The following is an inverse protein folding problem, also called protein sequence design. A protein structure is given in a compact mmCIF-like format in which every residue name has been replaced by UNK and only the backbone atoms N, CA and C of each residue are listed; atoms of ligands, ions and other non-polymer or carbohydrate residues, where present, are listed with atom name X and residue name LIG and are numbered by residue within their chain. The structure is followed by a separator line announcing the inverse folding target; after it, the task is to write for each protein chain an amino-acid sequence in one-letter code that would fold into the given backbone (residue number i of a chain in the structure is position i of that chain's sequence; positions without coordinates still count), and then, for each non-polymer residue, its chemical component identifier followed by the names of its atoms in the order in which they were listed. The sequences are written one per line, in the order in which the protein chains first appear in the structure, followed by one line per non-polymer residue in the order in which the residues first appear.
data_IF_587402725026
#
_entry.id   IF_587402725026
#
_cell.length_a   1.000
_cell.length_b   1.000
_cell.length_c   1.000
_cell.angle_alpha   90.00
_cell.angle_beta   90.00
_cell.angle_gamma   90.00
#
_symmetry.space_group_name_H-M   'P 1'
#
loop_
_entity.id
_entity.type
_entity.pdbx_description
1 polymer ?
#
# COMPACT_ATOMS: atom_id res chain seq x y z
N UNK A 1 -5.10 -16.32 15.62
CA UNK A 1 -4.58 -15.57 16.82
C UNK A 1 -4.35 -14.09 16.32
N UNK A 2 -5.05 -13.27 16.49
CA UNK A 2 -5.45 -11.63 16.32
C UNK A 2 -4.23 -11.34 16.54
N UNK A 3 -3.56 -10.34 15.67
CA UNK A 3 -2.00 -9.65 15.22
C UNK A 3 -2.63 -8.13 16.30
N UNK A 4 -1.10 -8.15 17.08
CA UNK A 4 -1.34 -7.85 18.49
C UNK A 4 -0.80 -6.16 17.71
N UNK A 5 -1.54 -5.53 17.33
CA UNK A 5 -1.34 -3.60 16.66
C UNK A 5 -1.90 -2.85 17.39
N UNK A 6 -3.18 -3.79 18.75
CA UNK A 6 -3.58 -2.78 19.37
C UNK A 6 -2.69 -2.23 20.95
N UNK A 7 -1.04 -2.50 21.08
CA UNK A 7 -0.55 -1.70 22.00
C UNK A 7 -0.05 -0.45 21.92
N UNK A 8 -0.62 0.28 21.08
CA UNK A 8 0.01 1.93 21.49
C UNK A 8 -0.47 2.45 22.42
N UNK A 9 -0.09 3.06 23.31
CA UNK A 9 -0.76 3.80 25.08
C UNK A 9 -1.16 5.09 24.12
N UNK A 10 -1.62 5.73 23.16
CA UNK A 10 -2.28 6.50 22.39
C UNK A 10 -3.86 6.47 22.73
N UNK A 11 -4.19 7.27 23.18
CA UNK A 11 -5.65 7.27 23.35
C UNK A 11 -6.41 8.15 22.39
N UNK A 12 -5.89 8.71 21.88
CA UNK A 12 -5.76 9.53 20.61
C UNK A 12 -5.41 9.49 19.30
N UNK A 13 -5.61 9.68 18.03
CA UNK A 13 -5.12 9.48 16.78
C UNK A 13 -3.75 10.37 16.50
N UNK A 14 -2.95 10.37 15.25
CA UNK A 14 -2.13 11.11 15.18
C UNK A 14 -2.57 12.60 14.41
N UNK A 15 -2.25 13.49 15.38
CA UNK A 15 -2.75 14.81 14.59
C UNK A 15 -2.06 15.32 13.30
N UNK A 16 -0.90 14.85 13.18
CA UNK A 16 0.15 15.01 12.38
C UNK A 16 -0.99 14.02 11.10
N UNK A 17 -1.71 13.26 10.97
CA UNK A 17 -2.09 12.08 10.18
C UNK A 17 -4.00 12.50 9.82
N UNK A 18 -3.92 13.57 8.78
CA UNK A 18 -5.16 14.12 8.47
C UNK A 18 -5.74 13.76 7.61
N UNK A 19 -7.60 13.59 7.75
CA UNK A 19 -7.90 13.14 6.37
C UNK A 19 -7.54 14.70 5.09
N UNK A 20 -7.77 14.57 4.13
CA UNK A 20 -7.85 15.15 2.51
C UNK A 20 -8.78 14.47 1.90
N UNK A 21 -10.27 14.84 2.07
CA UNK A 21 -11.22 14.51 1.35
C UNK A 21 -11.37 15.40 -0.25
N UNK A 22 -11.59 14.33 -1.25
CA UNK A 22 -11.88 14.70 -2.36
C UNK A 22 -12.54 16.46 -2.71
N UNK A 23 -11.82 17.29 -2.93
CA UNK A 23 -12.88 19.00 -3.25
C UNK A 23 -14.34 18.21 -4.31
N UNK A 24 -14.02 17.10 -4.66
CA UNK A 24 -15.61 16.92 -5.64
C UNK A 24 -15.49 15.28 -6.12
N UNK A 25 -16.69 14.85 -6.45
CA UNK A 25 -17.28 13.53 -6.58
C UNK A 25 -16.28 12.77 -7.87
N UNK A 26 -15.64 14.08 -9.06
CA UNK A 26 -15.11 13.91 -10.22
C UNK A 26 -13.76 14.06 -9.52
N UNK A 27 -13.03 14.35 -8.74
CA UNK A 27 -11.59 14.63 -8.88
C UNK A 27 -10.96 13.63 -8.95
N UNK A 28 -9.81 13.90 -10.06
CA UNK A 28 -9.01 13.13 -10.58
C UNK A 28 -7.63 12.79 -9.45
N UNK A 29 -7.53 11.65 -9.47
CA UNK A 29 -5.97 11.10 -8.22
C UNK A 29 -4.82 11.94 -8.54
N UNK A 30 -4.89 12.46 -9.84
CA UNK A 30 -3.58 13.60 -10.19
C UNK A 30 -3.96 14.99 -9.71
N UNK A 31 -5.48 15.73 -9.22
CA UNK A 31 -6.04 16.36 -8.80
C UNK A 31 -5.69 16.46 -7.34
N UNK A 32 -6.23 15.63 -6.68
CA UNK A 32 -6.03 15.53 -5.47
C UNK A 32 -4.26 15.25 -4.64
N UNK A 33 -3.93 15.01 -5.45
CA UNK A 33 -2.23 14.34 -5.30
C UNK A 33 -1.69 15.49 -5.07
N UNK A 34 -1.85 16.64 -6.19
CA UNK A 34 -1.31 17.78 -6.04
C UNK A 34 -1.56 18.77 -4.93
N UNK A 35 -2.89 18.66 -4.29
CA UNK A 35 -3.44 19.05 -3.43
C UNK A 35 -2.46 18.50 -2.47
N UNK A 36 -2.61 17.29 -1.89
CA UNK A 36 -2.28 16.54 -1.04
C UNK A 36 -0.48 17.03 -1.49
N UNK A 37 0.42 16.80 -1.98
CA UNK A 37 1.83 17.54 -1.89
C UNK A 37 1.79 19.13 -1.49
N UNK A 38 0.91 19.47 -1.36
CA UNK A 38 0.80 21.48 -1.27
C UNK A 38 0.47 21.19 0.65
N UNK A 39 -0.28 20.40 1.25
CA UNK A 39 -0.53 20.07 2.35
C UNK A 39 0.88 20.34 2.96
N UNK A 40 0.51 20.85 4.58
CA UNK A 40 1.28 21.49 5.36
C UNK A 40 1.52 19.78 6.41
N UNK A 41 0.47 18.85 6.18
CA UNK A 41 1.42 17.60 6.86
C UNK A 41 2.06 16.68 5.91
N UNK A 42 1.95 17.38 5.04
CA UNK A 42 2.70 16.32 3.84
C UNK A 42 4.17 17.21 3.64
N UNK A 43 5.81 16.35 3.96
CA UNK A 43 7.00 16.76 4.31
C UNK A 43 7.58 16.35 2.97
N UNK A 44 8.24 16.95 2.07
CA UNK A 44 8.51 16.47 0.81
C UNK A 44 10.49 16.71 1.02
N UNK A 45 10.78 17.31 2.29
CA UNK A 45 12.66 17.85 1.79
C UNK A 45 13.33 16.85 2.25
N UNK A 46 14.40 17.15 2.10
CA UNK A 46 15.71 15.87 2.01
C UNK A 46 15.51 15.08 3.44
N UNK A 47 15.26 15.44 4.36
CA UNK A 47 15.01 14.49 5.94
C UNK A 47 13.52 13.44 5.70
N UNK A 48 12.61 13.37 4.31
CA UNK A 48 12.11 12.36 4.41
C UNK A 48 11.84 11.62 3.60
N UNK A 49 11.00 10.40 3.71
CA UNK A 49 10.87 9.52 2.50
C UNK A 49 9.23 9.79 2.35
N UNK A 50 8.28 9.17 1.11
CA UNK A 50 7.37 9.70 0.84
C UNK A 50 6.48 8.25 0.43
N UNK A 51 5.91 7.81 1.40
CA UNK A 51 5.25 6.55 0.82
C UNK A 51 3.74 6.79 0.56
N UNK A 52 3.13 6.26 -0.84
CA UNK A 52 1.68 6.12 -1.36
C UNK A 52 1.33 4.78 -0.80
N UNK A 53 0.31 5.02 -0.37
CA UNK A 53 -0.57 4.18 -0.19
C UNK A 53 -1.79 3.94 -0.80
N UNK A 54 -2.37 2.69 -1.23
CA UNK A 54 -3.41 2.96 -2.57
C UNK A 54 -4.32 1.61 -1.83
N UNK A 55 -5.65 2.07 -2.03
CA UNK A 55 -6.71 1.33 -2.17
C UNK A 55 -7.25 0.92 -3.33
N UNK A 56 -6.91 -0.05 -4.23
CA UNK A 56 -7.55 -0.99 -5.61
C UNK A 56 -8.96 -1.09 -5.35
N UNK A 57 -9.67 -1.06 -6.36
CA UNK A 57 -11.53 -1.39 -6.53
C UNK A 57 -11.42 -2.85 -7.22
N UNK A 58 -9.98 -3.09 -7.62
CA UNK A 58 -10.38 -4.04 -8.75
C UNK A 58 -10.34 -5.91 -8.07
N UNK A 59 -10.68 -7.11 -8.30
CA UNK A 59 -11.10 -7.91 -7.60
C UNK A 59 -9.43 -8.82 -6.66
N UNK A 60 -8.25 -8.32 -7.68
CA UNK A 60 -7.02 -8.55 -6.42
C UNK A 60 -6.80 -7.67 -5.71
N UNK A 61 -7.09 -6.83 -5.92
CA UNK A 61 -6.87 -5.68 -4.85
C UNK A 61 -8.21 -5.64 -3.18
N UNK A 62 -9.12 -6.09 -3.71
CA UNK A 62 -9.85 -6.26 -2.52
C UNK A 62 -9.93 -7.46 -1.82
N UNK A 63 -9.10 -8.57 -2.53
CA UNK A 63 -8.65 -9.71 -1.65
C UNK A 63 -7.57 -9.57 -0.72
N UNK A 64 -6.99 -8.78 -1.12
CA UNK A 64 -5.47 -8.15 0.02
C UNK A 64 -6.31 -7.03 0.40
N UNK A 65 -7.17 -6.51 0.25
CA UNK A 65 -7.91 -5.70 1.66
C UNK A 65 -8.34 -6.48 2.83
N UNK A 66 -9.16 -7.70 2.20
CA UNK A 66 -9.84 -8.77 2.88
C UNK A 66 -9.01 -9.45 4.26
N UNK A 67 -7.73 -9.78 3.17
CA UNK A 67 -6.64 -10.61 4.05
C UNK A 67 -6.32 -9.71 5.08
N UNK A 68 -6.04 -8.64 5.02
CA UNK A 68 -5.45 -7.49 6.16
C UNK A 68 -7.16 -7.01 7.34
N UNK A 69 -8.05 -7.77 7.14
CA UNK A 69 -9.10 -7.14 7.85
C UNK A 69 -8.82 -7.97 9.31
N UNK A 70 -8.05 -8.76 9.45
CA UNK A 70 -6.95 -9.39 10.57
C UNK A 70 -5.99 -8.88 11.87
N UNK A 71 -5.74 -7.56 11.11
CA UNK A 71 -4.94 -6.71 11.55
C UNK A 71 -5.72 -5.33 11.91
N UNK A 72 -6.87 -5.24 12.11
CA UNK A 72 -7.94 -4.54 12.47
C UNK A 72 -8.71 -5.31 13.52
N UNK A 73 -9.53 -4.24 14.42
CA UNK A 73 -10.33 -4.45 15.60
C UNK A 73 -11.86 -4.89 14.67
N UNK A 74 -12.00 -3.61 14.32
CA UNK A 74 -13.49 -4.14 13.48
C UNK A 74 -13.74 -5.34 12.17
N UNK A 75 -12.98 -6.08 12.22
CA UNK A 75 -12.63 -7.41 10.87
C UNK A 75 -13.20 -6.57 9.65
N UNK A 76 -13.15 -5.21 9.58
CA UNK A 76 -13.50 -4.57 8.04
C UNK A 76 -12.42 -4.87 7.37
N UNK A 77 -12.93 -4.94 6.28
CA UNK A 77 -11.59 -4.72 4.72
C UNK A 77 -10.70 -3.41 5.17
N UNK A 78 -9.54 -3.38 4.90
CA UNK A 78 -8.83 -2.72 4.63
C UNK A 78 -8.46 -1.48 3.55
N UNK A 79 -8.55 -0.48 3.94
CA UNK A 79 -8.85 0.76 2.93
C UNK A 79 -7.79 0.38 2.10
N UNK A 80 -6.70 -0.27 1.82
CA UNK A 80 -5.39 -0.30 1.41
C UNK A 80 -4.99 -1.63 1.13
N UNK A 81 -5.20 -1.82 -0.17
CA UNK A 81 -4.47 -2.72 -0.90
C UNK A 81 -2.73 -3.07 -1.47
N UNK A 82 -2.44 -1.54 -1.10
CA UNK A 82 -1.05 -2.08 -1.69
C UNK A 82 0.02 -0.15 -1.35
N UNK A 83 1.24 -0.31 -1.39
CA UNK A 83 1.97 0.83 -1.14
C UNK A 83 3.30 0.94 -1.58
N UNK A 84 3.49 2.17 -2.04
CA UNK A 84 4.63 2.29 -3.09
C UNK A 84 5.63 3.32 -2.14
N UNK A 85 6.56 3.22 -2.55
CA UNK A 85 7.84 4.37 -2.16
C UNK A 85 8.25 5.30 -3.01
N UNK A 86 8.10 6.60 -3.10
CA UNK A 86 8.53 7.44 -4.16
C UNK A 86 9.69 8.64 -3.97
N UNK A 87 11.00 7.72 -4.64
CA UNK A 87 11.94 8.41 -4.02
C UNK A 87 12.30 9.93 -4.47
N UNK A 88 11.33 10.46 -5.10
CA UNK A 88 11.38 11.51 -6.17
C UNK A 88 9.98 12.02 -6.54
N UNK A 89 9.73 13.35 -6.11
CA UNK A 89 8.22 13.81 -7.16
C UNK A 89 8.89 14.71 -8.48
N UNK A 90 7.84 14.45 -9.45
CA UNK A 90 8.21 15.21 -10.88
C UNK A 90 7.46 15.88 -11.21
N UNK A 91 7.09 17.18 -11.90
CA UNK A 91 5.97 18.23 -11.92
C UNK A 91 4.47 17.38 -13.14
N UNK A 92 5.41 16.39 -13.67
CA UNK A 92 4.65 15.47 -14.52
C UNK A 92 4.25 13.93 -13.39
N UNK A 93 3.32 14.48 -12.68
CA UNK A 93 2.64 13.43 -11.91
C UNK A 93 2.77 11.70 -11.92
N UNK A 94 2.19 12.07 -13.77
CA UNK A 94 2.14 10.18 -14.28
C UNK A 94 3.82 9.70 -14.42
N UNK A 95 4.39 10.25 -14.58
CA UNK A 95 6.25 10.25 -14.41
C UNK A 95 6.62 10.34 -13.54
N UNK A 96 6.19 11.07 -12.24
CA UNK A 96 6.53 10.08 -11.05
C UNK A 96 7.58 9.17 -10.87
N UNK A 97 8.68 8.55 -10.47
CA UNK A 97 9.19 7.62 -10.00
C UNK A 97 8.53 6.76 -8.91
N UNK A 98 7.92 5.60 -9.23
CA UNK A 98 7.63 4.53 -7.86
C UNK A 98 8.48 2.89 -7.60
N UNK A 99 9.12 2.61 -6.40
CA UNK A 99 9.75 1.46 -5.88
C UNK A 99 9.11 0.62 -5.49
N UNK A 100 8.09 -0.29 -6.02
CA UNK A 100 7.51 -0.91 -5.39
C UNK A 100 7.73 -2.47 -5.61
N UNK A 101 7.11 -3.64 -4.99
CA UNK A 101 6.71 -4.88 -5.34
C UNK A 101 5.39 -5.22 -5.46
N UNK A 102 4.85 -4.64 -6.81
CA UNK A 102 3.36 -4.85 -7.49
C UNK A 102 2.93 -6.53 -7.85
N UNK A 103 1.91 -6.93 -7.56
CA UNK A 103 1.08 -8.45 -7.63
C UNK A 103 0.22 -8.52 -9.44
N UNK A 104 0.19 -7.52 -9.90
CA UNK A 104 -0.43 -6.83 -10.79
C UNK A 104 0.72 -6.00 -11.63
N UNK A 105 1.57 -6.21 -12.34
CA UNK A 105 3.01 -5.14 -12.98
C UNK A 105 1.85 -4.73 -14.13
N UNK A 106 2.44 -3.64 -14.75
CA UNK A 106 2.46 -3.10 -15.80
C UNK A 106 2.54 -4.04 -17.00
N UNK A 107 3.86 -4.19 -16.74
CA UNK A 107 4.72 -4.97 -18.02
C UNK A 107 5.14 -6.52 -17.58
N UNK A 108 4.58 -7.30 -17.32
CA UNK A 108 4.42 -8.71 -16.53
C UNK A 108 5.25 -8.66 -15.88
N UNK A 109 5.63 -9.93 -14.93
CA UNK A 109 6.68 -10.49 -13.96
C UNK A 109 7.68 -10.85 -15.16
N UNK A 110 8.81 -9.79 -15.50
CA UNK A 110 10.04 -9.74 -16.77
C UNK A 110 9.62 -10.46 -17.53
N UNK A 111 10.55 -10.40 -18.57
CA UNK A 111 10.69 -10.65 -20.08
C UNK A 111 10.03 -12.10 -20.27
N UNK A 112 10.03 -13.46 -18.91
CA UNK A 112 10.02 -14.52 -19.36
C UNK A 112 8.55 -14.98 -18.82
N UNK A 113 7.95 -14.49 -17.85
CA UNK A 113 7.04 -14.42 -17.28
C UNK A 113 7.93 -15.23 -15.52
N UNK A 114 8.99 -14.67 -15.14
CA UNK A 114 9.79 -15.35 -14.30
C UNK A 114 9.76 -13.69 -13.77
N UNK A 115 9.80 -13.93 -12.44
CA UNK A 115 10.09 -12.67 -11.26
C UNK A 115 11.28 -11.94 -11.85
N UNK A 116 11.21 -10.78 -11.48
CA UNK A 116 12.25 -9.62 -11.81
C UNK A 116 13.67 -10.27 -10.65
N UNK A 117 14.94 -9.98 -12.08
CA UNK A 117 16.11 -10.62 -11.67
C UNK A 117 16.61 -9.66 -9.81
N UNK A 118 15.78 -8.51 -10.23
CA UNK A 118 15.85 -7.63 -8.94
C UNK A 118 15.41 -7.71 -7.77
N UNK A 119 15.31 -9.31 -7.50
CA UNK A 119 14.37 -10.11 -6.01
C UNK A 119 13.15 -9.12 -6.18
N UNK A 120 12.48 -9.18 -7.05
CA UNK A 120 10.73 -8.95 -7.46
C UNK A 120 10.44 -7.04 -7.05
N UNK A 121 11.54 -6.59 -6.83
CA UNK A 121 11.69 -5.21 -7.20
C UNK A 121 11.35 -4.27 -8.68
N UNK A 122 10.42 -3.73 -8.32
CA UNK A 122 9.79 -2.92 -9.90
C UNK A 122 9.94 -1.53 -9.43
N UNK A 123 10.73 -0.93 -10.48
CA UNK A 123 10.63 0.55 -10.76
C UNK A 123 9.71 0.69 -11.93
N UNK A 124 8.66 1.52 -11.52
CA UNK A 124 7.28 1.99 -12.01
C UNK A 124 7.35 3.33 -11.95
N UNK A 125 6.06 4.15 -12.73
CA UNK A 125 5.34 5.04 -12.33
C UNK A 125 4.09 5.40 -12.21
N UNK A 126 3.83 6.38 -11.17
CA UNK A 126 2.33 6.80 -10.75
C UNK A 126 1.50 6.86 -12.05
N UNK A 127 1.27 6.79 -13.24
CA UNK A 127 0.65 6.49 -14.27
C UNK A 127 -0.75 5.85 -13.82
N UNK A 128 -0.49 4.65 -13.75
CA UNK A 128 -1.72 3.56 -13.61
C UNK A 128 -2.25 3.70 -12.27
N UNK A 129 -1.54 4.69 -11.12
CA UNK A 129 -2.23 4.94 -9.81
C UNK A 129 -2.95 6.41 -9.80
N UNK A 130 -2.62 6.97 -11.49
CA UNK A 130 -3.69 8.19 -11.17
C UNK A 130 -4.98 8.01 -12.03
N UNK A 131 -5.61 6.64 -12.05
CA UNK A 131 -6.57 6.56 -12.50
C UNK A 131 -7.60 6.06 -11.39
N UNK A 132 -9.05 7.40 -10.72
CA UNK A 132 -9.51 7.17 -9.99
C UNK A 132 -10.65 5.78 -9.95
N UNK A 133 -10.90 5.56 -10.72
CA UNK A 133 -11.82 4.39 -10.88
C UNK A 133 -10.95 2.90 -10.06
N UNK A 134 -9.53 2.69 -10.67
CA UNK A 134 -9.06 1.54 -10.76
C UNK A 134 -8.54 1.82 -8.98
N UNK A 135 -7.85 2.96 -8.53
CA UNK A 135 -7.34 3.13 -7.04
C UNK A 135 -8.38 4.50 -6.59
N UNK A 136 -9.66 4.15 -5.64
CA UNK A 136 -10.12 5.08 -5.33
C UNK A 136 -9.89 5.40 -3.73
N UNK A 137 -9.06 4.90 -3.38
CA UNK A 137 -8.41 5.42 -1.97
C UNK A 137 -6.82 5.43 -2.12
N UNK A 138 -6.46 7.08 -1.28
CA UNK A 138 -5.26 7.11 -1.40
C UNK A 138 -4.81 7.91 -0.47
N UNK A 139 -3.40 7.26 0.36
CA UNK A 139 -3.06 8.06 1.30
C UNK A 139 -1.65 8.63 1.11
N UNK A 140 -0.95 9.94 1.57
CA UNK A 140 0.18 9.83 1.03
C UNK A 140 1.17 10.05 2.36
N UNK A 141 2.10 9.66 2.71
CA UNK A 141 2.56 9.47 4.13
C UNK A 141 3.88 10.50 4.09
N UNK A 142 4.33 11.18 4.87
CA UNK A 142 5.97 11.59 4.93
C UNK A 142 6.74 10.66 6.25
N UNK A 143 7.36 10.08 5.97
CA UNK A 143 8.22 9.35 7.00
C UNK A 143 9.65 9.70 7.07
N UNK A 144 10.00 9.92 8.79
CA UNK A 144 11.45 10.90 8.93
C UNK A 144 12.44 10.12 8.93
N UNK A 145 12.53 10.12 7.78
CA UNK A 145 13.84 9.17 7.09
C UNK A 145 14.02 9.54 5.90
N UNK A 146 15.34 9.84 5.90
CA UNK A 146 16.11 11.02 3.99
C UNK A 146 15.41 9.34 3.15
N UNK A 147 14.87 10.40 2.03
CA UNK A 147 14.65 9.45 0.73
C UNK A 147 15.70 8.33 0.21
N UNK A 148 17.16 9.31 0.17
CA UNK A 148 17.98 8.95 -0.02
C UNK A 148 18.50 7.65 0.36
N UNK A 149 18.28 7.30 2.03
CA UNK A 149 18.82 6.33 2.35
C UNK A 149 18.35 5.27 2.43
N UNK A 150 16.51 5.40 1.95
CA UNK A 150 15.71 4.42 1.76
C UNK A 150 16.00 3.54 0.58
N UNK A 151 16.53 4.34 -0.27
CA UNK A 151 17.28 4.17 -1.77
C UNK A 151 18.14 2.95 -1.68
N UNK A 152 19.01 3.82 -1.09
CA UNK A 152 20.08 2.45 -0.64
C UNK A 152 19.84 1.10 0.10
N UNK A 153 18.60 1.28 0.49
CA UNK A 153 18.40 0.05 1.31
C UNK A 153 17.55 -0.89 0.77
N UNK A 154 16.86 -0.64 -0.46
CA UNK A 154 16.16 -1.01 -1.43
C UNK A 154 16.97 -1.48 -2.41
N UNK A 155 18.57 -0.80 -3.08
CA UNK A 155 19.25 -1.12 -3.48
C UNK A 155 19.98 -2.50 -2.95
N UNK A 156 20.57 -2.64 -1.71
CA UNK A 156 20.86 -3.62 -1.28
C UNK A 156 19.96 -4.85 -0.94
N UNK A 157 18.48 -4.83 -0.67
CA UNK A 157 17.56 -5.60 -0.75
C UNK A 157 17.41 -6.57 -2.20
N UNK A 158 17.59 -5.40 -3.21
CA UNK A 158 17.89 -5.74 -4.40
C UNK A 158 18.39 -7.16 -5.07
N UNK A 159 19.83 -7.39 -4.59
CA UNK A 159 20.48 -8.38 -4.47
C UNK A 159 20.31 -8.92 -3.26
N UNK A 160 19.58 -9.40 -2.29
CA UNK A 160 19.97 -10.02 -1.37
C UNK A 160 18.54 -10.80 -0.70
N UNK A 161 18.22 -11.90 -1.98
CA UNK A 161 17.58 -13.34 -2.25
C UNK A 161 17.20 -14.33 -0.56
N UNK A 162 18.74 -14.30 0.00
CA UNK A 162 19.02 -15.04 1.33
C UNK A 162 18.11 -14.36 2.13
N UNK A 163 18.22 -12.98 2.41
CA UNK A 163 17.80 -12.40 3.59
C UNK A 163 16.02 -12.12 3.91
N UNK A 164 15.94 -12.22 1.98
CA UNK A 164 14.04 -11.82 1.92
C UNK A 164 13.72 -12.04 0.49
N UNK A 165 13.26 -13.17 0.28
CA UNK A 165 12.74 -14.06 -0.65
C UNK A 165 11.59 -13.47 -1.31
N UNK A 166 11.67 -12.13 -1.78
CA UNK A 166 10.25 -11.55 -2.30
C UNK A 166 9.84 -12.43 -3.17
N UNK A 167 10.37 -13.29 -4.76
CA UNK A 167 9.78 -13.88 -5.39
C UNK A 167 8.87 -15.02 -4.48
N UNK A 168 8.91 -15.87 -3.17
CA UNK A 168 8.40 -16.57 -2.52
C UNK A 168 7.13 -15.79 -2.13
N UNK A 169 7.40 -14.85 -1.95
CA UNK A 169 6.12 -14.06 -0.98
C UNK A 169 5.11 -13.60 -2.53
N UNK A 170 5.32 -13.20 -3.70
CA UNK A 170 4.64 -12.80 -4.50
C UNK A 170 3.51 -14.03 -5.11
N UNK A 171 4.51 -15.45 -5.03
CA UNK A 171 3.58 -16.70 -5.77
C UNK A 171 2.67 -16.76 -4.80
N UNK A 172 2.87 -16.73 -3.07
CA UNK A 172 2.34 -17.30 -2.12
C UNK A 172 1.13 -16.21 -2.02
N UNK A 173 0.84 -14.99 -2.29
CA UNK A 173 -0.27 -13.60 -2.72
C UNK A 173 -0.62 -14.09 -3.87
N UNK A 174 -0.22 -14.37 -4.90
CA UNK A 174 -0.83 -14.70 -6.04
C UNK A 174 -1.80 -15.71 -5.89
N UNK A 175 -1.21 -16.67 -5.36
CA UNK A 175 -1.86 -17.91 -5.41
C UNK A 175 -3.17 -17.45 -4.56
N UNK A 176 -3.34 -16.74 -3.55
CA UNK A 176 -4.63 -16.46 -2.36
C UNK A 176 -5.03 -15.60 -3.36
N UNK A 177 -4.89 -14.45 -4.14
CA UNK A 177 -5.45 -13.49 -4.61
C UNK A 177 -6.11 -13.88 -5.89
N UNK A 178 -5.58 -15.11 -6.37
CA UNK A 178 -6.55 -15.95 -7.87
C UNK A 178 -7.34 -16.99 -6.89
N UNK A 179 -7.25 -17.25 -5.75
CA UNK A 179 -8.30 -18.06 -5.30
C UNK A 179 -7.43 -19.58 -5.84
N UNK A 180 -6.67 -19.90 -6.16
CA UNK A 180 -6.01 -20.85 -6.56
C UNK A 180 -5.60 -21.87 -5.75
N UNK A 181 -6.27 -23.42 -5.30
CA UNK A 181 -6.43 -24.63 -3.97
C UNK A 181 -7.17 -23.74 -2.83
N UNK A 182 -6.30 -23.75 -2.00
CA UNK A 182 -7.39 -23.71 -0.41
C UNK A 182 -6.12 -22.33 0.57
N UNK A 183 -5.82 -21.92 0.00
CA UNK A 183 -5.25 -21.13 0.37
C UNK A 183 -5.38 -20.64 1.47
N UNK A 184 -5.16 -20.84 2.77
CA UNK A 184 -5.01 -19.67 4.27
C UNK A 184 -4.41 -18.61 4.02
N UNK A 185 -5.09 -17.08 4.33
CA UNK A 185 -4.41 -15.91 4.20
C UNK A 185 -2.87 -15.65 4.33
N UNK A 186 -1.96 -15.76 3.37
CA UNK A 186 -0.71 -15.37 3.65
C UNK A 186 -0.24 -14.71 5.09
N UNK A 187 -1.18 -13.91 5.15
CA UNK A 187 -0.92 -12.53 6.30
C UNK A 187 -1.11 -13.87 7.41
N UNK A 188 -2.13 -14.40 7.51
CA UNK A 188 -2.63 -15.29 8.69
C UNK A 188 -0.98 -16.72 9.17
N UNK A 189 -0.64 -16.73 8.12
CA UNK A 189 0.50 -17.29 8.30
C UNK A 189 2.34 -16.30 8.99
N UNK A 190 1.88 -15.34 8.95
CA UNK A 190 2.90 -14.40 8.51
C UNK A 190 3.59 -13.50 7.67
N UNK A 191 2.95 -14.35 6.61
CA UNK A 191 4.20 -13.48 5.57
C UNK A 191 2.97 -12.05 5.29
N UNK A 192 3.47 -11.31 5.41
CA UNK A 192 3.44 -9.59 4.94
C UNK A 192 2.83 -9.41 3.42
N UNK A 193 2.08 -8.30 3.34
CA UNK A 193 1.99 -8.23 1.64
C UNK A 193 3.30 -7.79 1.05
N UNK A 194 3.63 -7.95 -0.05
CA UNK A 194 4.98 -7.81 -0.02
C UNK A 194 5.68 -6.69 -0.62
N UNK A 195 4.71 -5.51 -0.65
CA UNK A 195 4.93 -3.97 -1.24
C UNK A 195 4.94 -3.48 0.21
N UNK A 196 5.14 -4.02 1.66
CA UNK A 196 4.79 -3.25 2.27
C UNK A 196 5.89 -3.68 2.97
N UNK A 197 6.23 -5.54 2.85
CA UNK A 197 7.20 -5.90 3.72
C UNK A 197 8.65 -6.18 3.48
N UNK A 198 8.57 -5.38 1.81
CA UNK A 198 10.00 -5.03 1.56
C UNK A 198 9.92 -3.05 2.11
N UNK A 199 9.06 -2.83 2.49
CA UNK A 199 9.42 -1.49 2.84
C UNK A 199 9.75 -1.59 3.76
N UNK A 200 9.08 -1.90 5.20
CA UNK A 200 9.42 -2.38 6.38
C UNK A 200 11.05 -2.81 6.22
N UNK A 201 11.54 -3.82 5.71
CA UNK A 201 12.80 -3.90 5.76
C UNK A 201 13.46 -3.29 5.15
N UNK A 202 13.61 -2.57 4.37
CA UNK A 202 14.08 -0.92 3.99
C UNK A 202 14.33 -0.28 4.87
N UNK A 203 13.14 0.26 6.03
CA UNK A 203 13.14 1.18 6.82
C UNK A 203 14.08 0.85 7.83
N UNK A 204 13.65 -0.77 8.65
CA UNK A 204 14.30 -1.36 9.45
C UNK A 204 15.55 -1.60 9.48
N UNK A 205 16.57 -1.41 8.24
CA UNK A 205 17.91 -0.95 8.05
C UNK A 205 18.35 0.03 8.48
N UNK A 206 17.27 1.16 8.61
CA UNK A 206 17.69 2.23 8.76
C UNK A 206 17.40 2.81 10.11
N UNK A 207 16.96 1.84 11.13
CA UNK A 207 16.81 1.55 12.37
C UNK A 207 15.13 2.56 12.54
N UNK A 208 14.58 2.38 11.66
CA UNK A 208 13.24 2.76 11.57
C UNK A 208 12.25 1.78 11.31
N UNK A 209 11.11 1.80 12.43
CA UNK A 209 10.23 0.77 12.14
C UNK A 209 8.94 0.92 12.06
N UNK A 210 8.42 0.42 10.84
CA UNK A 210 7.14 1.17 9.50
C UNK A 210 5.79 0.42 10.41
N UNK A 211 6.15 -0.64 10.96
CA UNK A 211 5.01 -1.73 11.67
C UNK A 211 5.13 -1.87 13.49
N UNK A 212 5.23 -0.79 14.25
CA UNK A 212 5.53 -1.62 15.37
C UNK A 212 5.01 -2.35 15.79
N UNK A 213 5.12 -3.20 16.61
CA UNK A 213 4.75 -4.68 17.56
C UNK A 213 4.60 -5.47 16.58
N UNK A 214 4.68 -5.96 15.08
CA UNK A 214 4.53 -6.78 13.85
C UNK A 214 5.74 -7.18 13.96
N UNK A 215 6.10 -8.30 13.32
CA UNK A 215 7.55 -9.11 12.93
C UNK A 215 7.77 -8.72 12.08
N UNK A 216 9.09 -8.04 10.96
CA UNK A 216 8.82 -7.04 10.07
C UNK A 216 8.51 -7.88 9.14
N UNK A 217 8.26 -8.94 8.97
CA UNK A 217 8.32 -10.09 7.72
C UNK A 217 6.71 -9.87 7.25
N UNK A 218 6.09 -9.86 8.55
CA UNK A 218 4.27 -9.81 8.52
C UNK A 218 3.65 -8.34 8.11
N UNK A 219 4.46 -7.34 7.79
CA UNK A 219 4.28 -6.18 7.31
C UNK A 219 3.23 -6.01 6.40
N UNK A 220 2.24 -5.30 6.60
CA UNK A 220 0.76 -5.14 5.56
C UNK A 220 0.49 -3.32 5.31
N UNK A 221 -0.07 -2.95 4.26
CA UNK A 221 -0.36 -1.70 3.71
C UNK A 221 -1.51 -0.90 5.45
N UNK A 222 -2.38 -2.18 5.88
CA UNK A 222 -2.68 -1.40 6.89
C UNK A 222 -2.17 -1.68 8.17
N UNK A 223 -1.16 -2.81 8.37
CA UNK A 223 -0.41 -1.93 9.05
C UNK A 223 0.58 -1.28 9.41
N UNK A 224 1.07 -0.43 8.55
CA UNK A 224 1.58 0.95 7.89
C UNK A 224 0.84 2.16 8.19
N UNK A 225 -0.23 2.18 7.98
CA UNK A 225 -1.81 2.83 8.29
C UNK A 225 -1.85 2.80 9.68
N UNK A 226 -1.84 1.69 10.42
CA UNK A 226 -2.20 2.00 11.73
C UNK A 226 -0.80 2.46 12.60
N UNK A 227 -0.28 1.67 12.20
CA UNK A 227 1.21 2.49 12.78
C UNK A 227 1.12 4.18 12.63
N UNK A 228 1.10 4.68 11.60
CA UNK A 228 0.91 6.04 11.47
C UNK A 228 -0.28 7.26 12.14
N UNK A 229 -1.30 6.33 11.91
CA UNK A 229 -2.02 6.38 13.11
C UNK A 229 -2.01 6.51 14.28
N UNK A 230 -1.76 5.94 14.99
CA UNK A 230 -1.85 5.64 16.58
C UNK A 230 -0.18 5.21 17.29
N UNK A 231 0.67 5.24 16.05
CA UNK A 231 2.24 4.69 17.17
C UNK A 231 2.77 5.96 17.01
N UNK A 232 2.28 7.08 16.73
CA UNK A 232 2.64 8.56 16.72
C UNK A 232 3.64 8.81 18.11
N UNK A 233 3.10 8.54 19.37
CA UNK A 233 3.78 8.61 20.55
C UNK A 233 5.03 7.90 20.61
N UNK A 234 4.59 6.78 20.17
CA UNK A 234 6.04 5.94 19.79
C UNK A 234 7.26 6.40 19.31
N UNK A 235 7.33 6.90 18.39
CA UNK A 235 7.89 7.69 17.06
C UNK A 235 8.66 8.79 17.76
N UNK A 236 7.86 9.41 18.70
CA UNK A 236 8.39 10.84 19.05
C UNK A 236 9.00 10.78 20.42
N UNK A 237 9.25 9.21 20.61
CA UNK A 237 10.09 9.16 21.90
C UNK A 237 11.48 8.63 21.59
N UNK A 238 11.46 7.68 20.39
CA UNK A 238 12.66 6.89 19.78
C UNK A 238 13.74 7.34 18.68
N UNK A 239 12.76 8.89 17.91
CA UNK A 239 13.24 9.51 16.79
C UNK A 239 13.80 11.13 17.46
N UNK A 240 15.10 11.17 17.31
CA UNK A 240 16.03 12.80 17.43
C UNK A 240 15.18 13.02 16.63
N UNK A 241 14.67 14.73 17.70
CA UNK A 241 13.74 15.56 17.13
C UNK A 241 11.95 15.37 17.39
N UNK A 242 12.09 14.06 18.16
CA UNK A 242 10.43 14.34 18.02
C UNK A 242 9.26 13.95 16.70
N UNK A 243 10.48 13.21 15.53
CA UNK A 243 9.30 13.24 14.62
C UNK A 243 8.63 12.04 14.27
N UNK A 244 7.31 12.31 14.26
CA UNK A 244 6.58 11.13 13.74
C UNK A 244 6.14 11.05 12.02
N UNK A 245 5.63 10.09 12.07
CA UNK A 245 4.63 10.07 10.51
C UNK A 245 3.86 10.85 10.07
N UNK A 246 3.47 11.36 9.14
CA UNK A 246 2.64 13.12 8.78
C UNK A 246 2.14 12.38 7.41
N UNK A 247 0.94 13.21 7.57
CA UNK A 247 0.45 12.96 5.83
C UNK A 247 -1.18 13.20 5.91
N UNK A 248 -1.71 12.68 4.94
CA UNK A 248 -3.06 12.79 4.18
C UNK A 248 -3.46 11.83 3.79
N UNK A 249 -4.97 11.73 3.49
CA UNK A 249 -5.30 10.23 3.60
C UNK A 249 -6.96 10.29 2.86
N UNK A 250 -7.39 10.09 2.29
CA UNK A 250 -9.04 9.82 0.99
C UNK A 250 -9.37 8.24 1.20
N UNK A 251 -10.15 7.88 2.60
CA UNK A 251 -10.01 6.39 2.37
C UNK A 251 -11.65 6.60 2.31
N UNK A 252 -12.20 5.27 1.14
CA UNK A 252 -13.42 5.22 0.81
C UNK A 252 -13.99 3.70 1.39
N UNK A 253 -15.16 2.98 1.51
CA UNK A 253 -15.25 2.13 1.76
C UNK A 253 -16.13 1.16 0.18
N UNK A 254 -15.44 0.28 -0.95
CA UNK A 254 -15.85 0.22 -2.18
C UNK A 254 -15.64 -1.18 -2.20
N UNK A 255 -16.93 -1.81 -2.90
CA UNK A 255 -16.73 -3.07 -3.29
C UNK A 255 -15.78 -3.33 -4.59
N UNK A 256 -16.13 -4.56 -5.09
CA UNK A 256 -15.59 -4.59 -5.89
C UNK A 256 -16.87 -4.32 -7.94
N UNK A 257 -16.53 -3.22 -8.58
CA UNK A 257 -17.29 -3.21 -9.65
C UNK A 257 -18.05 -4.73 -10.40
N UNK A 258 -18.95 -5.03 -10.81
CA UNK A 258 -19.48 -6.12 -11.17
C UNK A 258 -19.42 -5.86 -12.72
N UNK A 259 -18.49 -5.07 -13.63
CA UNK A 259 -17.52 -5.28 -14.96
C UNK A 259 -16.09 -5.90 -15.03
N UNK A 260 -16.01 -6.11 -13.63
CA UNK A 260 -14.58 -6.77 -13.42
C UNK A 260 -15.03 -8.24 -13.70
N UNK A 261 -16.32 -8.68 -13.39
CA UNK A 261 -16.48 -10.05 -13.80
C UNK A 261 -17.74 -10.65 -14.66
N UNK A 262 -17.24 -9.84 -15.67
CA UNK A 262 -17.72 -9.65 -17.19
C UNK A 262 -19.33 -9.25 -17.22
N UNK A 263 -19.41 -8.75 -16.09
CA UNK A 263 -20.94 -8.31 -16.22
C UNK A 263 -22.65 -9.23 -15.70
N UNK A 264 -23.18 -8.61 -15.09
CA UNK A 264 -24.48 -9.27 -14.90
C UNK A 264 -24.83 -9.67 -16.31
N UNK A 265 -25.15 -10.63 -17.08
CA UNK A 265 -25.70 -10.50 -18.56
C UNK A 265 -27.35 -9.49 -18.49
N UNK A 266 -27.06 -8.39 -19.13
CA UNK A 266 -28.01 -7.85 -19.64
C UNK A 266 -29.48 -8.63 -19.39
N UNK A 267 -30.59 -8.31 -18.57
CA UNK A 267 -31.84 -9.17 -18.25
C UNK A 267 -32.59 -9.28 -19.39
N UNK A 268 -32.45 -10.53 -20.03
CA UNK A 268 -33.44 -10.34 -21.32
C UNK A 268 -34.42 -9.66 -21.15
N UNK A 269 -35.53 -8.74 -21.45
CA UNK A 269 -36.51 -8.39 -20.88
C UNK A 269 -37.29 -8.94 -22.20
N UNK A 270 -38.11 -9.89 -20.96
CA UNK A 270 -39.36 -11.14 -21.42
C UNK A 270 -40.62 -10.11 -22.04
N UNK A 271 -39.96 -10.20 -23.48
CA UNK A 271 -41.62 -9.97 -24.56
C UNK A 271 -40.70 -10.43 -25.90
N UNK A 272 -40.89 -11.51 -26.61
CA UNK A 272 -41.12 -12.05 -27.46
C UNK A 272 -41.97 -13.09 -27.22
N UNK A 273 -43.50 -12.73 -27.72
CA UNK A 273 -44.27 -13.82 -27.65
C UNK A 273 -44.32 -14.71 -29.08
N UNK A 274 -44.44 -15.51 -29.88
CA UNK A 274 -44.28 -16.47 -30.96
C UNK A 274 -45.59 -15.80 -31.35
N UNK A 275 -45.79 -15.59 -32.73
CA UNK A 275 -46.75 -15.66 -33.61
C UNK A 275 -47.64 -16.56 -33.61
#
# INVERSE_FOLDING_TARGET
MALRVLRSSATEPNPEVVPLDRASPRESNTSWLRRALADPHVATGPEWSLLLLMGGADPLSFRLRVAQSHVRHDLSPSAWSHVAFLPEIYDSLAKTPAIEVSLAPAASFGECGFPSPFNGLQESTLERYLDGALVPNLALLSVPVPSTEIVESLNVLRWQRSTFDVPQMILRWLAYCWGVGVPASPLAEGLGVPSAAVLEAAFAMRHFDLTPGLESRSSCPEAIWQAASWWHGFYKQRIEGGRAIRGVFCARHELVPDGFFGGSPAGRTAEEKPS
#
